data_IF_875938368194
#
_entry.id   IF_875938368194
#
_cell.length_a   1.000
_cell.length_b   1.000
_cell.length_c   1.000
_cell.angle_alpha   90.00
_cell.angle_beta   90.00
_cell.angle_gamma   90.00
#
_symmetry.space_group_name_H-M   'P 1'
#
loop_
_entity.id
_entity.type
_entity.pdbx_description
1 polymer ?
#
# COMPACT_ATOMS: atom_id res chain seq x y z
N UNK A 1 13.15 -11.77 -22.02
CA UNK A 1 13.79 -11.53 -20.72
C UNK A 1 13.23 -11.71 -19.64
N UNK A 2 12.54 -12.72 -19.20
CA UNK A 2 11.45 -12.47 -17.81
C UNK A 2 12.17 -12.44 -16.77
N UNK A 3 11.97 -11.55 -16.15
CA UNK A 3 12.58 -11.26 -14.64
C UNK A 3 11.55 -11.96 -13.14
N UNK A 4 11.68 -13.34 -12.84
CA UNK A 4 10.84 -14.12 -12.14
C UNK A 4 11.50 -13.98 -10.45
N UNK A 5 10.27 -12.71 -10.50
CA UNK A 5 10.68 -12.82 -8.59
C UNK A 5 9.44 -13.68 -7.82
N UNK A 6 9.54 -15.33 -8.06
CA UNK A 6 8.29 -16.11 -7.50
C UNK A 6 8.53 -15.46 -6.07
N UNK A 7 7.28 -14.58 -5.38
CA UNK A 7 7.40 -14.18 -3.94
C UNK A 7 6.40 -15.35 -3.28
N UNK A 8 6.47 -17.12 -3.45
CA UNK A 8 5.87 -17.96 -3.04
C UNK A 8 6.36 -17.91 -1.30
N UNK A 9 5.55 -17.84 -0.33
CA UNK A 9 5.69 -18.36 0.80
C UNK A 9 5.70 -19.64 0.63
N UNK A 10 6.72 -20.66 0.76
CA UNK A 10 6.82 -21.77 1.08
C UNK A 10 5.66 -23.09 0.76
N UNK A 11 5.72 -23.64 0.15
CA UNK A 11 5.26 -25.11 -0.47
C UNK A 11 6.15 -26.07 -0.75
N UNK A 12 5.83 -26.93 -0.06
CA UNK A 12 7.36 -27.71 -0.18
C UNK A 12 6.80 -28.95 -1.58
N UNK A 13 7.49 -29.21 -2.38
CA UNK A 13 6.76 -30.06 -3.41
C UNK A 13 6.76 -30.01 -4.56
N UNK A 14 7.04 -28.78 -5.33
CA UNK A 14 6.71 -28.39 -6.96
C UNK A 14 7.70 -27.63 -7.15
N UNK A 15 8.58 -28.07 -8.06
CA UNK A 15 9.91 -27.76 -9.00
C UNK A 15 10.26 -26.03 -8.30
N UNK A 16 11.04 -25.51 -7.79
CA UNK A 16 12.01 -24.29 -7.45
C UNK A 16 12.06 -24.12 -9.36
N UNK A 17 11.33 -23.11 -9.90
CA UNK A 17 11.65 -22.50 -11.24
C UNK A 17 13.07 -21.90 -10.97
N UNK A 18 13.77 -22.13 -11.69
CA UNK A 18 15.33 -21.40 -12.49
C UNK A 18 15.29 -20.23 -12.02
N UNK A 19 16.69 -19.67 -11.20
CA UNK A 19 17.12 -18.27 -10.64
C UNK A 19 18.32 -18.19 -12.03
N UNK A 20 16.91 -17.73 -13.42
CA UNK A 20 17.74 -17.18 -14.63
C UNK A 20 17.79 -15.69 -13.75
N UNK A 21 19.78 -15.32 -13.70
CA UNK A 21 20.21 -14.25 -13.66
C UNK A 21 19.34 -13.36 -13.73
N UNK A 22 19.04 -11.97 -13.34
CA UNK A 22 19.21 -10.32 -13.49
C UNK A 22 18.88 -10.11 -11.83
N UNK A 23 19.79 -10.25 -10.98
CA UNK A 23 19.69 -9.15 -10.33
C UNK A 23 19.81 -7.87 -10.97
N UNK A 24 18.61 -6.61 -10.85
CA UNK A 24 18.73 -5.49 -11.26
C UNK A 24 19.81 -4.79 -10.67
N UNK A 25 21.24 -4.62 -11.51
CA UNK A 25 22.40 -3.92 -11.37
C UNK A 25 21.93 -2.88 -10.26
N UNK A 26 22.62 -3.01 -8.98
CA UNK A 26 22.40 -1.83 -8.14
C UNK A 26 20.84 -1.34 -7.27
N UNK A 27 20.19 -2.71 -7.39
CA UNK A 27 18.66 -2.86 -6.51
C UNK A 27 18.91 -4.10 -5.65
N UNK A 28 18.46 -4.46 -4.34
CA UNK A 28 18.54 -5.18 -3.62
C UNK A 28 16.51 -5.09 -2.79
N UNK A 29 16.58 -6.81 -3.14
CA UNK A 29 15.21 -7.02 -2.81
C UNK A 29 15.12 -6.66 -0.85
N UNK A 30 13.89 -6.17 -0.70
CA UNK A 30 13.58 -6.71 0.79
C UNK A 30 12.70 -6.98 1.06
N UNK A 31 12.54 -7.37 2.45
CA UNK A 31 11.28 -7.82 2.48
C UNK A 31 10.22 -7.05 3.89
N UNK A 32 11.23 -6.09 4.29
CA UNK A 32 10.98 -4.86 5.66
C UNK A 32 11.00 -3.66 5.35
N UNK A 33 10.73 -2.64 5.89
CA UNK A 33 11.53 -1.17 5.76
C UNK A 33 12.33 -1.52 6.20
N UNK A 34 13.44 -0.19 5.41
CA UNK A 34 14.63 0.04 5.81
C UNK A 34 15.02 1.41 6.24
N UNK A 35 14.75 1.37 8.02
CA UNK A 35 14.74 3.22 8.36
C UNK A 35 15.63 3.92 8.42
N UNK A 36 15.95 5.33 7.44
CA UNK A 36 17.13 5.96 7.75
C UNK A 36 17.57 6.69 8.93
N UNK A 37 18.99 6.98 9.08
CA UNK A 37 19.12 7.04 10.40
C UNK A 37 18.48 8.13 11.37
N UNK A 38 18.25 8.98 10.39
CA UNK A 38 17.52 10.55 10.94
C UNK A 38 16.26 10.31 11.02
N UNK A 39 15.56 9.49 10.91
CA UNK A 39 14.13 8.96 11.10
C UNK A 39 14.14 8.23 12.61
N UNK A 40 13.43 8.66 13.16
CA UNK A 40 12.96 8.56 14.41
C UNK A 40 11.47 7.66 14.56
N UNK A 41 11.81 6.18 14.90
CA UNK A 41 10.05 5.29 14.65
C UNK A 41 9.15 6.07 16.42
N UNK A 42 8.07 5.82 16.41
CA UNK A 42 7.64 6.02 17.97
C UNK A 42 7.67 4.75 18.47
N UNK A 43 7.18 5.23 19.76
CA UNK A 43 7.29 4.01 20.68
C UNK A 43 6.18 3.11 20.37
N UNK A 44 6.51 1.76 20.50
CA UNK A 44 5.02 0.60 20.43
C UNK A 44 3.84 0.79 21.50
N UNK A 45 2.86 0.87 21.15
CA UNK A 45 1.81 1.13 21.66
C UNK A 45 1.08 0.13 22.84
N UNK A 46 0.35 0.49 23.77
CA UNK A 46 -0.06 -0.60 24.32
C UNK A 46 -0.99 -1.90 23.95
N UNK A 47 -1.63 -1.33 22.56
CA UNK A 47 -2.24 -2.99 22.06
C UNK A 47 -3.60 -3.13 23.11
N UNK A 48 -4.13 -4.44 22.87
CA UNK A 48 -5.28 -4.81 23.40
C UNK A 48 -4.75 -6.17 24.39
N UNK A 49 -5.85 -6.64 25.19
CA UNK A 49 -5.79 -7.73 26.04
C UNK A 49 -6.14 -9.05 25.85
N UNK A 50 -6.93 -9.07 24.53
CA UNK A 50 -7.15 -10.10 24.07
C UNK A 50 -6.48 -11.49 24.24
N UNK A 51 -6.54 -12.73 24.40
CA UNK A 51 -5.83 -13.71 24.09
C UNK A 51 -6.46 -14.71 23.02
N UNK A 52 -5.30 -14.87 22.67
CA UNK A 52 -5.61 -15.50 21.25
C UNK A 52 -5.80 -15.16 20.08
N UNK A 53 -7.49 -15.39 20.11
CA UNK A 53 -7.66 -14.24 18.53
C UNK A 53 -8.41 -13.02 19.12
N UNK A 54 -8.83 -11.97 18.43
CA UNK A 54 -9.76 -11.01 19.13
C UNK A 54 -10.60 -11.19 18.10
N UNK A 55 -11.91 -11.65 19.28
CA UNK A 55 -13.12 -11.94 18.28
C UNK A 55 -14.44 -11.03 18.81
N UNK A 56 -14.13 -10.38 19.86
CA UNK A 56 -15.36 -9.73 20.05
C UNK A 56 -15.21 -8.00 20.51
N UNK A 57 -15.83 -7.04 19.28
CA UNK A 57 -15.50 -5.86 18.99
C UNK A 57 -15.80 -4.77 20.12
N UNK A 58 -16.35 -5.27 21.57
CA UNK A 58 -17.00 -4.73 22.39
C UNK A 58 -15.78 -4.22 23.84
N UNK A 59 -15.00 -5.86 22.88
CA UNK A 59 -14.37 -5.73 24.38
C UNK A 59 -12.70 -5.48 23.94
N UNK A 60 -12.33 -5.59 22.58
CA UNK A 60 -11.00 -5.34 21.94
C UNK A 60 -10.77 -4.13 21.90
N UNK A 61 -9.77 -3.15 22.52
CA UNK A 61 -9.40 -2.31 22.33
C UNK A 61 -8.82 -1.40 20.98
N UNK A 62 -8.27 -3.12 20.17
CA UNK A 62 -8.04 -2.23 18.60
C UNK A 62 -9.23 -2.49 18.13
N UNK A 63 -10.23 -3.01 17.99
CA UNK A 63 -11.64 -2.70 17.48
C UNK A 63 -12.07 -1.51 17.51
N UNK A 64 -11.94 -1.04 18.61
CA UNK A 64 -12.88 0.33 18.89
C UNK A 64 -11.77 1.93 18.24
N UNK A 65 -10.74 1.24 18.17
CA UNK A 65 -9.98 2.36 17.20
C UNK A 65 -10.35 2.32 15.60
N UNK A 66 -11.27 1.06 15.09
CA UNK A 66 -11.64 1.35 14.15
C UNK A 66 -13.29 1.15 14.15
N UNK A 67 -13.92 2.13 15.05
CA UNK A 67 -14.89 2.55 15.21
C UNK A 67 -15.60 1.49 15.79
N UNK A 68 -15.28 1.28 16.52
CA UNK A 68 -16.30 -0.29 17.55
C UNK A 68 -16.63 -1.50 16.67
N UNK A 69 -15.77 -2.21 15.31
CA UNK A 69 -15.83 -3.11 14.71
C UNK A 69 -14.42 -3.55 14.29
N UNK A 70 -14.26 -4.84 13.72
CA UNK A 70 -13.40 -5.56 13.43
C UNK A 70 -13.11 -4.61 11.27
N UNK A 71 -11.94 -4.02 10.57
CA UNK A 71 -11.82 -3.76 9.76
C UNK A 71 -12.09 -5.22 8.51
N UNK A 72 -11.57 -5.92 9.01
CA UNK A 72 -11.57 -7.49 8.38
C UNK A 72 -12.04 -8.69 8.84
N UNK A 73 -13.18 -9.53 7.63
CA UNK A 73 -14.07 -10.74 8.07
C UNK A 73 -12.48 -11.34 7.79
N UNK A 74 -12.83 -12.53 8.66
CA UNK A 74 -12.72 -13.86 8.38
C UNK A 74 -12.73 -14.74 7.44
N UNK A 75 -12.31 -14.40 6.23
CA UNK A 75 -12.82 -15.42 4.77
C UNK A 75 -11.50 -15.41 4.13
N UNK A 76 -11.02 -16.01 3.62
CA UNK A 76 -9.68 -16.74 2.41
C UNK A 76 -8.65 -15.97 3.23
N UNK A 77 -8.79 -16.23 4.47
CA UNK A 77 -7.09 -16.07 5.38
C UNK A 77 -7.31 -14.32 5.60
N UNK A 78 -8.49 -13.39 5.84
CA UNK A 78 -8.49 -12.02 6.31
C UNK A 78 -9.15 -11.29 4.87
N UNK A 79 -10.06 -10.42 4.96
CA UNK A 79 -10.08 -9.24 3.80
C UNK A 79 -10.53 -8.25 4.02
N UNK A 80 -10.27 -7.09 4.02
CA UNK A 80 -10.37 -5.55 4.28
C UNK A 80 -12.19 -5.43 3.73
N UNK A 81 -12.81 -5.05 4.55
CA UNK A 81 -14.56 -5.11 4.32
C UNK A 81 -14.72 -3.75 3.51
N UNK A 82 -14.33 -2.92 3.62
CA UNK A 82 -14.25 -1.85 2.70
C UNK A 82 -12.90 -0.71 2.89
N UNK A 83 -12.56 0.06 1.95
CA UNK A 83 -11.54 1.57 2.40
C UNK A 83 -11.74 2.12 3.68
N UNK A 84 -10.95 2.99 4.27
CA UNK A 84 -10.87 3.45 5.19
C UNK A 84 -9.51 4.36 5.56
N UNK A 85 -10.00 5.69 6.38
CA UNK A 85 -8.73 6.50 6.27
C UNK A 85 -7.57 5.81 7.03
N UNK A 86 -7.74 5.23 7.98
CA UNK A 86 -6.76 4.30 8.53
C UNK A 86 -7.39 3.10 8.90
N UNK A 87 -6.42 2.10 9.26
CA UNK A 87 -7.10 0.54 9.73
C UNK A 87 -6.03 0.67 10.53
N UNK A 88 -6.58 0.35 12.16
CA UNK A 88 -5.40 0.02 13.05
C UNK A 88 -5.87 -1.41 13.30
N UNK A 89 -4.39 -2.24 13.53
CA UNK A 89 -4.11 -3.41 13.26
C UNK A 89 -3.32 -4.07 14.44
N UNK A 90 -3.91 -5.60 15.24
CA UNK A 90 -3.02 -5.26 16.41
C UNK A 90 -1.84 -5.66 16.57
N UNK A 91 -1.13 -5.04 17.32
CA UNK A 91 0.90 -4.50 17.62
C UNK A 91 1.04 -5.50 17.98
N UNK A 92 2.71 -5.42 18.70
CA UNK A 92 3.45 -6.29 19.18
C UNK A 92 3.13 -6.29 20.53
N UNK A 93 2.51 -5.62 20.94
CA UNK A 93 2.26 -5.71 22.70
C UNK A 93 0.78 -5.94 23.07
N UNK A 94 -0.30 -6.53 21.55
CA UNK A 94 -1.43 -7.15 21.86
C UNK A 94 -0.88 -8.24 22.06
N UNK A 95 -2.03 -8.98 23.00
CA UNK A 95 -2.01 -10.33 23.78
C UNK A 95 -2.86 -11.20 22.88
N UNK A 96 -3.13 -11.18 21.43
CA UNK A 96 -3.73 -11.85 20.83
C UNK A 96 -2.45 -12.39 19.70
N UNK A 97 -2.28 -13.49 19.41
CA UNK A 97 -1.10 -14.09 18.64
C UNK A 97 -1.48 -13.90 16.71
N UNK A 98 -0.15 -14.20 15.85
CA UNK A 98 -0.45 -14.00 14.77
C UNK A 98 -1.39 -14.58 14.03
N UNK A 99 -1.98 -15.50 14.67
CA UNK A 99 -3.45 -15.73 13.57
C UNK A 99 -4.66 -14.70 13.60
N UNK A 100 -4.64 -14.07 15.02
CA UNK A 100 -5.72 -12.59 14.72
C UNK A 100 -5.87 -12.35 13.21
N UNK A 101 -7.29 -12.16 13.26
CA UNK A 101 -7.73 -11.27 11.79
C UNK A 101 -7.35 -10.16 12.00
N UNK A 102 -7.05 -9.10 12.79
CA UNK A 102 -7.18 -8.20 12.78
C UNK A 102 -5.22 -7.29 12.77
N UNK A 103 -4.29 -8.38 12.50
CA UNK A 103 -3.78 -9.31 11.75
C UNK A 103 -3.37 -9.08 10.42
N UNK A 104 -4.38 -9.05 9.69
CA UNK A 104 -4.61 -9.67 8.25
C UNK A 104 -3.25 -9.19 7.11
N UNK A 105 -2.82 -8.01 7.19
CA UNK A 105 -1.60 -7.49 6.68
C UNK A 105 -0.17 -7.61 6.68
N UNK A 106 -0.33 -8.26 8.00
CA UNK A 106 1.21 -8.69 8.39
C UNK A 106 1.32 -10.09 8.33
N UNK A 107 0.98 -10.84 7.46
CA UNK A 107 1.07 -11.84 7.29
C UNK A 107 1.85 -12.21 5.95
N UNK A 108 2.11 -11.13 5.61
CA UNK A 108 2.99 -11.49 3.89
C UNK A 108 2.15 -11.43 2.73
N UNK A 109 3.31 -11.55 1.65
CA UNK A 109 2.42 -12.28 0.72
C UNK A 109 1.62 -13.21 0.68
N UNK A 110 0.40 -13.35 -0.17
CA UNK A 110 0.02 -14.85 0.22
C UNK A 110 -0.58 -15.41 -1.21
N UNK A 111 -0.38 -14.85 -2.29
CA UNK A 111 -0.21 -14.61 -3.76
C UNK A 111 0.97 -15.23 -4.40
N UNK A 112 0.89 -16.36 -5.49
CA UNK A 112 1.84 -16.23 -6.27
C UNK A 112 2.05 -15.43 -7.33
N UNK A 113 2.87 -14.31 -6.92
CA UNK A 113 3.21 -12.87 -8.05
C UNK A 113 4.18 -13.33 -9.12
N UNK A 114 4.42 -12.90 -10.16
CA UNK A 114 5.09 -13.01 -10.80
C UNK A 114 5.69 -11.12 -11.86
N UNK A 115 6.67 -10.84 -11.96
CA UNK A 115 6.98 -9.38 -12.96
C UNK A 115 7.40 -10.04 -13.90
N UNK A 116 6.46 -9.49 -15.11
CA UNK A 116 6.81 -9.09 -16.44
C UNK A 116 6.98 -7.99 -17.37
N UNK A 117 7.28 -8.19 -18.39
CA UNK A 117 7.66 -6.59 -19.10
C UNK A 117 6.58 -6.65 -20.06
N UNK A 118 6.04 -5.31 -20.05
CA UNK A 118 4.94 -5.04 -20.29
C UNK A 118 5.51 -3.91 -22.08
N UNK A 119 5.02 -3.90 -23.08
CA UNK A 119 5.48 -2.94 -24.28
C UNK A 119 5.56 -1.41 -24.16
N UNK A 120 5.18 -0.87 -23.27
CA UNK A 120 5.25 0.45 -23.07
C UNK A 120 5.49 1.30 -21.47
N UNK A 121 5.32 0.15 -20.78
CA UNK A 121 4.89 0.62 -19.48
C UNK A 121 6.62 -0.04 -18.47
N UNK A 122 7.43 -0.70 -19.06
CA UNK A 122 8.08 -1.46 -18.39
C UNK A 122 8.20 -2.46 -17.76
N UNK A 123 8.42 -2.48 -16.51
CA UNK A 123 8.07 -3.70 -15.79
C UNK A 123 6.19 -3.78 -15.06
N UNK A 124 6.11 -4.73 -15.09
CA UNK A 124 4.35 -5.01 -14.50
C UNK A 124 4.38 -6.55 -13.10
N UNK A 125 3.66 -6.23 -12.68
CA UNK A 125 3.07 -7.45 -11.74
C UNK A 125 1.65 -8.07 -12.01
N UNK A 126 1.76 -8.90 -12.20
CA UNK A 126 0.41 -9.68 -12.60
C UNK A 126 0.04 -10.95 -11.35
N UNK A 127 -0.80 -11.55 -10.95
CA UNK A 127 -0.49 -13.04 -10.08
C UNK A 127 -1.11 -14.43 -10.83
N UNK A 128 -0.59 -15.32 -10.67
CA UNK A 128 -1.11 -16.67 -11.30
C UNK A 128 -2.48 -17.10 -10.55
N UNK A 129 -2.82 -16.87 -9.73
CA UNK A 129 -4.21 -17.18 -9.05
C UNK A 129 -5.25 -16.00 -9.07
N UNK A 130 -6.42 -16.27 -8.30
CA UNK A 130 -7.36 -15.50 -8.54
C UNK A 130 -6.89 -14.97 -7.28
N UNK A 131 -7.48 -13.54 -7.37
CA UNK A 131 -7.70 -12.60 -5.65
C UNK A 131 -8.58 -12.24 -5.51
N UNK A 132 -9.04 -12.55 -4.38
CA UNK A 132 -10.59 -11.77 -4.21
C UNK A 132 -10.84 -10.33 -3.58
N UNK A 133 -11.84 -9.31 -3.92
CA UNK A 133 -11.72 -8.41 -3.64
C UNK A 133 -11.81 -7.85 -1.64
N UNK A 134 -10.43 -7.38 -1.59
CA UNK A 134 -10.29 -6.72 -0.28
C UNK A 134 -9.61 -7.60 0.17
N UNK A 135 -8.51 -8.65 -0.54
CA UNK A 135 -7.54 -9.55 0.24
C UNK A 135 -6.05 -8.75 -0.02
N UNK A 136 -5.51 -8.78 1.18
CA UNK A 136 -4.37 -7.56 0.75
C UNK A 136 -3.10 -8.63 -0.12
N UNK A 137 -2.69 -7.60 -0.90
CA UNK A 137 -1.55 -7.84 -1.84
C UNK A 137 -0.13 -7.87 -1.46
N UNK A 138 0.33 -6.78 -1.24
CA UNK A 138 1.30 -6.31 -0.75
C UNK A 138 1.44 -4.73 0.24
N UNK A 139 2.76 -4.95 1.35
CA UNK A 139 2.91 -3.89 1.84
C UNK A 139 4.02 -3.28 0.68
N UNK A 140 3.66 -1.65 0.56
CA UNK A 140 5.03 -0.94 -0.39
C UNK A 140 6.04 -0.55 0.70
N UNK A 141 7.13 -1.73 0.30
CA UNK A 141 8.35 -1.80 0.91
C UNK A 141 9.77 -0.94 0.27
N UNK A 142 10.77 -0.05 0.90
CA UNK A 142 11.74 0.98 0.39
C UNK A 142 12.61 1.09 1.36
N UNK A 143 13.20 2.18 1.58
CA UNK A 143 13.72 2.84 2.17
C UNK A 143 12.98 4.20 3.23
N UNK A 144 12.89 3.88 4.08
CA UNK A 144 11.61 4.93 4.76
C UNK A 144 12.77 6.21 5.11
N UNK A 145 12.52 7.83 4.74
CA UNK A 145 13.35 8.59 4.77
C UNK A 145 12.23 9.95 5.18
N UNK A 146 13.04 11.09 5.13
CA UNK A 146 11.89 12.33 5.40
C UNK A 146 12.30 12.88 3.86
N UNK A 147 11.06 13.91 3.47
CA UNK A 147 11.06 13.78 2.11
C UNK A 147 11.74 14.82 1.90
N UNK A 148 12.33 15.96 2.45
CA UNK A 148 12.94 16.89 2.74
C UNK A 148 14.55 15.94 2.62
N UNK A 149 14.92 14.90 2.54
CA UNK A 149 16.23 14.56 2.08
C UNK A 149 16.47 13.50 1.11
N UNK A 150 15.40 13.56 0.51
CA UNK A 150 15.31 12.96 -0.65
C UNK A 150 15.89 13.77 -2.13
N UNK A 151 16.75 13.47 -2.67
CA UNK A 151 17.28 14.08 -3.66
C UNK A 151 16.22 13.95 -4.70
N UNK A 152 15.54 14.89 -5.00
CA UNK A 152 14.47 14.91 -6.17
C UNK A 152 15.52 14.86 -7.47
N UNK A 153 16.53 13.91 -7.60
CA UNK A 153 16.88 13.47 -8.74
C UNK A 153 15.67 13.37 -9.68
N UNK A 154 15.77 14.40 -10.77
CA UNK A 154 15.09 13.97 -11.47
C UNK A 154 14.23 12.76 -12.50
N UNK A 155 14.41 11.78 -12.10
CA UNK A 155 14.65 10.37 -12.71
C UNK A 155 13.90 9.41 -11.50
N UNK A 156 14.14 9.84 -10.30
CA UNK A 156 13.58 8.28 -9.37
C UNK A 156 11.97 7.94 -9.17
N UNK A 157 11.65 8.01 -10.34
CA UNK A 157 9.89 7.42 -10.08
C UNK A 157 9.74 6.43 -8.73
N UNK A 158 10.25 5.86 -8.36
CA UNK A 158 9.82 4.54 -7.16
C UNK A 158 9.46 5.84 -5.69
N UNK A 159 9.39 6.47 -5.70
CA UNK A 159 9.16 7.20 -4.17
C UNK A 159 7.39 6.87 -3.96
N UNK A 160 7.06 7.08 -2.48
CA UNK A 160 5.99 6.97 -2.00
C UNK A 160 5.44 7.56 -0.94
N UNK A 161 5.02 8.91 -1.51
CA UNK A 161 4.31 9.53 0.13
C UNK A 161 3.59 9.54 1.03
N UNK A 162 4.45 9.30 1.95
CA UNK A 162 2.91 8.91 3.09
C UNK A 162 2.18 10.08 3.78
N UNK A 163 1.12 9.94 2.84
CA UNK A 163 0.20 10.95 2.82
C UNK A 163 -1.58 9.93 2.90
N UNK A 164 -2.13 10.04 4.29
CA UNK A 164 -3.11 8.77 4.56
C UNK A 164 -3.97 9.76 4.25
N UNK A 165 -4.37 11.39 4.29
CA UNK A 165 -5.42 12.05 3.60
C UNK A 165 -5.59 12.34 2.02
N UNK A 166 -4.42 12.41 1.58
CA UNK A 166 -4.48 12.63 -0.19
C UNK A 166 -5.13 10.84 -0.17
N UNK A 167 -4.51 9.78 -0.04
CA UNK A 167 -5.06 8.68 -0.35
C UNK A 167 -6.72 8.62 -0.12
N UNK A 168 -7.28 9.24 0.84
CA UNK A 168 -8.32 9.45 1.22
C UNK A 168 -9.24 9.85 0.05
N UNK A 169 -8.64 11.46 -0.50
CA UNK A 169 -9.34 11.93 -1.11
C UNK A 169 -9.05 11.86 -2.91
N UNK A 170 -8.19 10.58 -2.83
CA UNK A 170 -8.33 9.41 -4.35
C UNK A 170 -9.58 8.78 -4.18
N UNK A 171 -10.06 8.23 -3.28
CA UNK A 171 -11.34 7.15 -2.98
C UNK A 171 -12.27 7.90 -3.05
N UNK A 172 -12.67 9.00 -3.12
CA UNK A 172 -14.19 10.17 -3.63
C UNK A 172 -14.06 10.21 -4.61
N UNK A 173 -13.21 9.96 -5.83
CA UNK A 173 -13.06 9.93 -6.95
C UNK A 173 -13.80 8.47 -7.31
N UNK A 174 -14.05 7.32 -6.68
CA UNK A 174 -14.70 6.37 -6.79
C UNK A 174 -16.03 5.89 -5.91
N UNK A 175 -16.46 7.13 -5.27
CA UNK A 175 -17.36 6.92 -3.90
C UNK A 175 -19.09 6.82 -5.01
N UNK A 176 -18.84 7.26 -6.37
CA UNK A 176 -20.16 7.47 -7.14
C UNK A 176 -20.84 6.30 -7.90
N UNK A 177 -20.55 4.80 -7.23
CA UNK A 177 -20.95 3.66 -7.11
C UNK A 177 -20.77 2.29 -5.94
N UNK A 178 -21.72 3.08 -4.62
CA UNK A 178 -22.46 1.74 -3.98
C UNK A 178 -23.01 2.95 -3.35
N UNK A 179 -24.38 2.42 -3.09
CA UNK A 179 -25.21 3.40 -2.03
C UNK A 179 -24.70 4.28 -0.54
N UNK A 180 -24.75 4.81 0.23
CA UNK A 180 -25.49 5.58 0.91
C UNK A 180 -24.54 5.31 2.33
N UNK A 181 -23.72 5.71 3.10
CA UNK A 181 -23.55 5.46 4.41
C UNK A 181 -22.75 6.91 4.94
N UNK A 182 -23.75 7.36 5.60
CA UNK A 182 -23.33 8.36 6.72
C UNK A 182 -22.20 8.25 7.38
N UNK A 183 -21.32 9.12 7.38
CA UNK A 183 -19.71 8.94 7.74
C UNK A 183 -20.07 9.20 9.45
N UNK A 184 -20.10 8.83 10.50
CA UNK A 184 -20.08 9.28 11.64
C UNK A 184 -18.82 10.13 11.70
N UNK A 185 -18.97 11.82 12.74
CA UNK A 185 -18.11 12.58 12.00
C UNK A 185 -17.17 11.87 13.30
N UNK A 186 -16.00 11.71 12.66
CA UNK A 186 -14.33 12.20 13.28
C UNK A 186 -14.34 13.42 14.24
N UNK A 187 -14.45 13.30 15.71
CA UNK A 187 -14.62 14.32 16.43
C UNK A 187 -12.93 14.57 16.83
N UNK A 188 -12.29 14.57 15.95
CA UNK A 188 -10.49 14.71 15.87
C UNK A 188 -10.25 16.45 15.18
N UNK A 189 -11.25 17.04 14.37
CA UNK A 189 -10.93 18.92 13.92
C UNK A 189 -11.65 19.71 14.72
N UNK A 190 -11.42 20.10 15.96
CA UNK A 190 -11.61 21.49 16.48
C UNK A 190 -10.87 22.46 15.68
N UNK A 191 -11.55 23.34 15.02
CA UNK A 191 -10.98 24.83 14.77
C UNK A 191 -9.57 24.81 13.65
N UNK A 192 -9.82 24.73 12.31
CA UNK A 192 -8.94 25.87 11.52
C UNK A 192 -9.28 25.51 9.86
N UNK A 193 -9.82 26.15 9.03
CA UNK A 193 -9.93 25.78 7.68
C UNK A 193 -8.83 26.88 6.95
N UNK A 194 -7.11 26.55 7.37
CA UNK A 194 -6.42 26.52 7.22
C UNK A 194 -5.74 25.99 6.24
N UNK A 195 -5.77 25.75 5.03
CA UNK A 195 -5.10 25.49 4.14
C UNK A 195 -3.73 25.29 4.16
N UNK A 196 -2.74 24.47 4.33
CA UNK A 196 -1.43 23.81 4.10
C UNK A 196 -1.77 22.93 3.35
N UNK A 197 -1.20 22.88 2.05
CA UNK A 197 -1.07 21.86 1.40
C UNK A 197 0.40 21.33 1.72
N UNK A 198 0.56 20.37 3.11
CA UNK A 198 1.33 19.98 4.31
C UNK A 198 2.23 19.05 2.92
N UNK A 199 3.58 19.42 2.54
CA UNK A 199 4.28 18.26 1.99
C UNK A 199 4.08 17.28 2.65
N UNK A 200 4.03 15.99 2.11
CA UNK A 200 3.93 14.50 3.27
C UNK A 200 5.29 14.88 3.82
N UNK A 201 5.44 14.46 5.28
CA UNK A 201 6.92 14.70 5.77
C UNK A 201 8.18 13.28 6.07
N UNK A 202 6.86 12.32 5.46
CA UNK A 202 7.98 10.90 5.06
C UNK A 202 7.54 10.14 3.83
N UNK A 203 8.99 9.60 3.16
CA UNK A 203 8.13 8.87 2.15
C UNK A 203 8.44 7.65 2.40
N UNK A 204 8.61 6.92 1.36
CA UNK A 204 9.33 5.47 0.92
C UNK A 204 10.03 5.27 -0.52
N UNK A 205 11.15 5.66 -0.38
CA UNK A 205 12.02 5.26 -1.81
C UNK A 205 12.39 4.17 -1.61
N UNK A 206 11.59 3.69 -3.07
CA UNK A 206 12.63 1.87 -3.30
C UNK A 206 12.90 2.15 -4.64
N UNK A 207 13.99 3.58 -5.18
CA UNK A 207 14.93 3.25 -6.32
C UNK A 207 15.98 2.08 -5.99
N UNK A 208 16.76 2.12 -4.87
CA UNK A 208 17.62 0.78 -5.12
C UNK A 208 16.98 -0.15 -4.13
N UNK A 209 16.55 -0.21 -3.14
CA UNK A 209 15.82 -1.48 -1.90
C UNK A 209 14.63 -1.08 -1.92
N UNK A 210 14.10 -2.35 -1.92
CA UNK A 210 12.41 -2.86 -1.67
C UNK A 210 11.56 -3.70 -1.98
N UNK A 211 10.40 -4.21 -2.15
CA UNK A 211 10.15 -5.26 -2.73
C UNK A 211 9.49 -5.35 -4.16
N UNK A 212 7.94 -6.30 -4.21
CA UNK A 212 7.62 -6.20 -5.46
C UNK A 212 6.90 -5.32 -5.90
N UNK A 213 6.20 -4.78 -4.90
CA UNK A 213 4.94 -3.22 -4.89
C UNK A 213 5.87 -2.31 -6.31
N UNK A 214 6.87 -1.90 -5.82
CA UNK A 214 7.93 -1.12 -7.00
C UNK A 214 7.54 -1.04 -8.02
N UNK A 215 7.24 -2.42 -8.76
CA UNK A 215 6.83 -2.47 -10.12
C UNK A 215 5.47 -3.09 -10.77
N UNK A 216 4.33 -2.41 -9.32
CA UNK A 216 3.33 -2.13 -9.94
C UNK A 216 2.55 -0.97 -10.33
N UNK A 217 2.09 -1.01 -11.77
CA UNK A 217 2.19 0.31 -12.47
C UNK A 217 0.73 0.90 -11.94
N UNK A 218 0.71 2.16 -12.58
CA UNK A 218 -0.14 2.69 -12.58
C UNK A 218 -1.09 2.58 -13.24
N UNK A 219 -2.55 2.57 -13.62
CA UNK A 219 -3.86 2.49 -13.87
C UNK A 219 -4.70 3.97 -13.60
N UNK A 220 -5.45 4.41 -14.39
CA UNK A 220 -6.60 4.93 -14.29
C UNK A 220 -8.16 4.44 -13.82
N UNK A 221 -8.10 3.18 -14.09
CA UNK A 221 -9.03 2.12 -13.81
C UNK A 221 -8.27 1.08 -13.15
N UNK A 222 -7.67 0.89 -11.99
CA UNK A 222 -7.28 0.36 -11.20
C UNK A 222 -7.91 -0.98 -10.53
N UNK A 223 -7.49 -1.78 -10.40
CA UNK A 223 -7.79 -3.06 -9.75
C UNK A 223 -7.57 -3.06 -8.29
N UNK A 224 -6.49 -2.36 -7.84
CA UNK A 224 -5.63 -2.08 -6.54
C UNK A 224 -6.30 -0.59 -5.80
N UNK A 225 -6.14 -0.83 -4.87
CA UNK A 225 -6.42 0.68 -3.95
C UNK A 225 -4.90 0.56 -2.55
N UNK A 226 -4.93 1.59 -2.24
CA UNK A 226 -3.73 2.10 -1.14
C UNK A 226 -4.65 1.98 -0.05
N UNK A 227 -4.10 1.62 1.05
CA UNK A 227 -4.63 1.50 2.56
C UNK A 227 -3.61 2.15 3.40
N UNK A 228 -4.02 2.82 4.29
CA UNK A 228 -2.72 3.66 5.19
C UNK A 228 -3.40 1.94 6.91
N UNK A 229 -2.18 1.84 7.24
CA UNK A 229 -2.38 0.64 8.21
C UNK A 229 -1.50 1.08 9.17
N UNK A 230 -2.22 1.03 10.40
CA UNK A 230 -1.20 1.31 12.19
C UNK A 230 -1.32 0.09 12.74
N UNK A 231 -0.40 0.03 13.58
CA UNK A 231 0.42 -1.76 14.33
C UNK A 231 1.02 -1.44 15.78
N UNK A 232 2.17 -0.94 15.30
CA UNK A 232 3.15 -1.02 16.14
C UNK A 232 2.82 0.88 16.67
N UNK A 233 2.65 1.89 16.40
CA UNK A 233 2.50 2.99 16.58
C UNK A 233 0.97 3.72 16.15
N UNK A 234 0.59 4.82 16.61
CA UNK A 234 -0.52 5.69 15.87
C UNK A 234 -0.01 6.77 15.49
N UNK A 235 1.02 6.94 15.24
CA UNK A 235 1.57 8.10 14.00
C UNK A 235 1.19 8.05 13.11
N UNK A 236 -0.08 8.49 11.66
CA UNK A 236 -0.11 8.58 10.64
C UNK A 236 0.74 9.05 9.53
N UNK A 237 1.83 9.68 9.77
CA UNK A 237 2.80 10.17 8.98
C UNK A 237 3.64 8.86 8.60
N UNK A 238 3.74 7.73 9.35
CA UNK A 238 4.76 6.97 9.37
C UNK A 238 3.91 5.57 9.03
N UNK A 239 2.64 5.54 9.02
CA UNK A 239 2.02 4.50 8.16
C UNK A 239 2.52 3.45 7.23
N UNK A 240 1.97 2.06 7.81
CA UNK A 240 2.35 1.31 6.72
C UNK A 240 1.44 1.33 5.48
N UNK A 241 2.24 1.68 4.40
CA UNK A 241 1.48 1.41 2.78
C UNK A 241 0.97 0.16 2.32
N UNK A 242 -0.30 -0.76 2.62
CA UNK A 242 -0.98 -1.29 2.27
C UNK A 242 -1.48 -1.23 0.58
N UNK A 243 -1.06 -2.85 0.05
CA UNK A 243 -1.96 -2.82 -1.86
C UNK A 243 -3.09 -3.46 -1.41
N UNK A 244 -4.34 -3.32 -1.50
CA UNK A 244 -5.24 -4.55 -1.51
C UNK A 244 -6.05 -4.17 -2.31
N UNK A 245 -6.63 -5.70 -2.89
CA UNK A 245 -7.58 -5.96 -3.93
C UNK A 245 -8.93 -4.60 -4.11
N UNK A 246 -8.95 -4.08 -4.74
CA UNK A 246 -10.71 -2.69 -5.03
C UNK A 246 -11.28 -4.53 -5.50
N UNK A 247 -11.15 -4.87 -6.38
CA UNK A 247 -12.43 -5.88 -7.21
C UNK A 247 -11.77 -7.23 -7.70
N UNK A 248 -12.51 -8.15 -7.44
CA UNK A 248 -11.89 -9.67 -7.62
C UNK A 248 -11.01 -9.86 -9.10
N UNK A 249 -9.92 -10.24 -8.67
CA UNK A 249 -9.01 -9.75 -10.27
C UNK A 249 -8.93 -11.48 -10.57
N UNK A 250 -8.76 -12.20 -11.83
CA UNK A 250 -8.52 -13.02 -12.57
C UNK A 250 -7.45 -13.77 -12.76
N UNK A 251 -6.78 -14.85 -12.74
CA UNK A 251 -5.26 -14.85 -12.93
C UNK A 251 -4.75 -14.02 -14.06
N UNK A 252 -3.45 -13.83 -14.20
CA UNK A 252 -2.42 -13.12 -15.40
C UNK A 252 -3.46 -11.44 -15.75
N UNK A 253 -4.17 -10.89 -14.94
CA UNK A 253 -4.12 -9.74 -15.25
C UNK A 253 -3.64 -8.75 -14.10
N UNK A 254 -2.86 -7.85 -14.98
CA UNK A 254 -2.02 -6.86 -13.98
C UNK A 254 -2.32 -5.93 -13.28
N UNK A 255 -1.47 -6.31 -11.80
CA UNK A 255 -2.00 -5.43 -10.92
C UNK A 255 -1.78 -4.13 -11.23
N UNK A 256 -2.71 -3.56 -10.54
CA UNK A 256 -2.93 -2.01 -10.94
C UNK A 256 -3.32 -1.01 -9.67
N UNK A 257 -2.64 -0.03 -9.67
CA UNK A 257 -3.28 1.47 -8.27
C UNK A 257 -3.49 2.51 -8.69
N UNK A 258 -3.92 3.55 -9.07
CA UNK A 258 -4.04 4.90 -9.19
C UNK A 258 -2.47 5.58 -8.35
N UNK A 259 -1.30 6.31 -8.99
CA UNK A 259 -0.53 6.90 -8.43
C UNK A 259 -0.93 7.79 -7.69
N UNK A 260 -2.50 8.71 -8.18
CA UNK A 260 -2.91 9.99 -7.40
C UNK A 260 -2.30 11.28 -7.67
N UNK A 261 -0.95 11.15 -8.66
CA UNK A 261 -0.18 12.42 -9.27
C UNK A 261 -1.20 13.58 -9.59
N UNK A 262 -1.53 14.79 -9.37
CA UNK A 262 -2.14 15.62 -9.78
C UNK A 262 -1.39 15.73 -11.48
N UNK A 263 -2.46 16.22 -12.26
CA UNK A 263 -1.72 17.05 -13.32
C UNK A 263 -0.77 18.18 -13.32
N UNK A 264 0.07 18.18 -13.92
CA UNK A 264 1.15 19.10 -13.91
C UNK A 264 1.71 19.61 -12.54
N UNK A 265 2.16 18.81 -11.63
CA UNK A 265 2.49 18.81 -10.48
C UNK A 265 3.78 18.66 -10.26
N UNK A 266 4.66 18.11 -11.02
CA UNK A 266 6.09 17.75 -11.63
C UNK A 266 7.00 18.48 -12.39
N UNK A 267 7.61 19.35 -11.76
CA UNK A 267 8.69 20.24 -12.35
C UNK A 267 10.17 19.80 -12.58
N UNK A 268 10.34 20.10 -13.67
CA UNK A 268 11.86 19.31 -14.54
C UNK A 268 13.16 20.86 -13.59
N UNK A 269 14.32 20.74 -13.60
CA UNK A 269 15.47 21.04 -13.31
C UNK A 269 15.41 22.75 -14.42
N UNK A 270 14.42 22.92 -15.04
CA UNK A 270 14.53 24.14 -15.76
C UNK A 270 13.10 25.02 -15.00
N UNK A 271 12.72 24.42 -13.76
CA UNK A 271 11.15 25.18 -13.41
C UNK A 271 10.19 25.01 -14.53
N UNK A 272 10.36 24.18 -15.59
CA UNK A 272 9.18 23.90 -16.59
C UNK A 272 8.42 22.55 -15.96
N UNK A 273 7.40 22.64 -16.26
CA UNK A 273 5.83 21.98 -15.98
C UNK A 273 6.83 20.40 -16.85
N UNK A 274 7.11 18.96 -16.01
CA UNK A 274 7.47 18.07 -16.87
C UNK A 274 6.42 16.63 -17.41
N UNK A 275 6.11 16.67 -18.43
CA UNK A 275 4.76 15.80 -18.73
C UNK A 275 5.21 14.20 -19.00
N UNK A 276 4.15 13.08 -18.68
CA UNK A 276 4.60 11.99 -18.91
C UNK A 276 3.53 11.36 -19.03
N UNK A 277 3.25 10.67 -20.26
CA UNK A 277 1.71 9.73 -20.80
C UNK A 277 1.76 8.72 -19.92
N UNK A 278 0.12 8.59 -19.96
CA UNK A 278 -0.16 7.22 -19.25
C UNK A 278 -0.52 6.61 -20.51
N UNK A 279 0.00 5.29 -20.29
CA UNK A 279 -0.10 4.36 -21.23
C UNK A 279 -1.23 3.15 -20.51
N UNK A 280 -2.18 3.12 -19.40
CA UNK A 280 -2.85 2.36 -18.94
C UNK A 280 -3.56 1.62 -19.16
N UNK A 281 -4.33 1.90 -20.87
CA UNK A 281 -4.96 1.21 -21.67
C UNK A 281 -6.72 1.71 -21.14
N UNK A 282 -7.23 1.96 -20.04
CA UNK A 282 -8.22 2.21 -19.63
C UNK A 282 -9.22 3.51 -20.53
N UNK A 283 -10.25 3.05 -20.71
CA UNK A 283 -11.41 3.55 -21.56
C UNK A 283 -11.61 5.59 -21.17
N UNK A 284 -11.74 5.20 -20.15
CA UNK A 284 -11.50 6.79 -19.39
C UNK A 284 -10.44 7.08 -18.96
N UNK A 285 -9.07 7.00 -19.25
CA UNK A 285 -7.97 7.24 -19.34
C UNK A 285 -7.49 8.82 -19.34
N UNK A 286 -7.28 9.58 -18.03
CA UNK A 286 -6.11 10.87 -18.04
C UNK A 286 -5.25 11.45 -18.75
N UNK A 287 -4.87 10.34 -19.81
CA UNK A 287 -3.51 10.13 -20.45
C UNK A 287 -2.31 10.62 -20.39
N UNK A 288 -2.59 11.27 -19.02
CA UNK A 288 -1.06 11.61 -18.43
C UNK A 288 -0.89 11.06 -16.72
N UNK A 289 0.34 10.83 -16.61
CA UNK A 289 0.40 10.43 -15.05
C UNK A 289 0.59 11.37 -14.37
N UNK A 290 1.08 12.52 -14.93
CA UNK A 290 1.80 14.23 -14.36
C UNK A 290 1.89 14.82 -15.67
#
# INVERSE_FOLDING_TARGET
MEMKLDCCASTPGRSQLKRHDSSLPGYTYCKSLQIAKNVKLPANVSGCNCQGTCVDPRTCACAKLNGSDFPYVQLNGGRLIEARAVVFECGPNCGCGPGCVNRTSQRGIKHRLEVFRTPKKGWAVRSWEFIPAGAPVCEYIGALVRTEDTDHVCENNYIFDIDCLQTMRGLGGRERRLGDVSVPAINCFDGDDQKSESVPEFCIDAGSTGNIARFINHSCEPNLFVQCVLSSHHDVKLARVMLFAADNIPPMQELTYDYGYALDSVYGPSGKIKQMLCYCGAADCRKRLF
#
